data_IF_993535994610
#
_entry.id   IF_993535994610
#
_cell.length_a   1.000
_cell.length_b   1.000
_cell.length_c   1.000
_cell.angle_alpha   90.00
_cell.angle_beta   90.00
_cell.angle_gamma   90.00
#
_symmetry.space_group_name_H-M   'P 1'
#
loop_
_entity.id
_entity.type
_entity.pdbx_description
1 polymer ?
#
# COMPACT_ATOMS: atom_id res chain seq x y z
N UNK A 1 -8.65 4.87 17.17
CA UNK A 1 -7.19 4.16 16.61
C UNK A 1 -7.72 2.52 15.49
N UNK A 2 -8.08 1.80 16.37
CA UNK A 2 -8.18 0.40 15.58
C UNK A 2 -9.30 0.57 14.25
N UNK A 3 -10.53 0.83 14.53
CA UNK A 3 -11.10 1.51 13.50
C UNK A 3 -10.96 2.53 12.31
N UNK A 4 -9.95 3.16 12.33
CA UNK A 4 -9.37 3.87 10.93
C UNK A 4 -8.04 3.13 10.55
N UNK A 5 -7.48 1.96 11.74
CA UNK A 5 -6.32 0.96 10.69
C UNK A 5 -7.56 0.55 10.21
N UNK A 6 -8.40 -0.24 10.69
CA UNK A 6 -9.13 -1.61 9.82
C UNK A 6 -9.95 -0.64 8.42
N UNK A 7 -10.48 0.34 8.23
CA UNK A 7 -10.63 1.03 7.70
C UNK A 7 -10.34 1.18 6.05
N UNK A 8 -8.49 1.69 6.36
CA UNK A 8 -7.91 1.95 5.62
C UNK A 8 -6.95 0.66 4.88
N UNK A 9 -7.37 -0.26 6.00
CA UNK A 9 -6.78 -2.03 5.48
C UNK A 9 -7.83 -2.50 4.65
N UNK A 10 -9.52 -2.29 4.63
CA UNK A 10 -10.68 -3.02 3.98
C UNK A 10 -9.73 -2.42 2.70
N UNK A 11 -9.91 -0.98 2.46
CA UNK A 11 -9.22 -0.42 1.48
C UNK A 11 -8.28 -0.93 0.40
N UNK A 12 -7.03 -1.46 1.05
CA UNK A 12 -6.08 -1.98 0.66
C UNK A 12 -6.71 -3.56 -0.04
N UNK A 13 -6.94 -4.36 1.05
CA UNK A 13 -7.69 -5.47 0.94
C UNK A 13 -8.47 -5.81 -0.50
N UNK A 14 -9.70 -4.62 -0.65
CA UNK A 14 -10.31 -4.63 -1.68
C UNK A 14 -9.57 -4.18 -2.98
N UNK A 15 -9.00 -3.63 -2.61
CA UNK A 15 -7.87 -3.03 -4.44
C UNK A 15 -7.60 -4.69 -4.72
N UNK A 16 -6.57 -4.94 -3.45
CA UNK A 16 -5.86 -6.32 -3.94
C UNK A 16 -6.42 -7.06 -4.59
N UNK A 17 -7.91 -7.41 -3.68
CA UNK A 17 -8.72 -8.49 -4.40
C UNK A 17 -9.05 -8.20 -6.23
N UNK A 18 -9.80 -7.18 -6.07
CA UNK A 18 -10.21 -6.59 -7.45
C UNK A 18 -9.30 -6.85 -8.40
N UNK A 19 -7.74 -6.41 -8.06
CA UNK A 19 -6.80 -6.26 -9.16
C UNK A 19 -6.13 -7.61 -8.91
N UNK A 20 -6.41 -9.13 -8.14
CA UNK A 20 -6.08 -10.26 -8.84
C UNK A 20 -7.16 -10.63 -9.91
N UNK A 21 -8.06 -10.43 -9.44
CA UNK A 21 -9.50 -11.09 -10.38
C UNK A 21 -9.00 -10.44 -11.90
N UNK A 22 -8.84 -9.15 -11.66
CA UNK A 22 -8.07 -8.10 -13.36
C UNK A 22 -7.16 -8.66 -13.71
N UNK A 23 -6.02 -9.16 -13.31
CA UNK A 23 -5.07 -9.45 -13.80
C UNK A 23 -5.61 -10.71 -13.92
N UNK A 24 -6.23 -11.64 -13.62
CA UNK A 24 -6.39 -13.04 -14.10
C UNK A 24 -7.15 -12.94 -15.13
N UNK A 25 -8.45 -12.22 -15.20
CA UNK A 25 -9.12 -12.08 -16.55
C UNK A 25 -9.15 -11.00 -17.47
N UNK A 26 -7.76 -10.16 -17.46
CA UNK A 26 -7.47 -9.48 -18.66
C UNK A 26 -5.98 -9.74 -19.31
N UNK A 27 -5.02 -9.89 -18.39
CA UNK A 27 -3.44 -10.60 -18.23
C UNK A 27 -3.10 -11.93 -18.36
N UNK A 28 -3.14 -12.44 -19.08
CA UNK A 28 -2.93 -14.02 -19.44
C UNK A 28 -1.50 -14.46 -19.20
N UNK A 29 -0.86 -13.27 -19.24
CA UNK A 29 0.99 -13.13 -19.33
C UNK A 29 1.27 -13.57 -17.88
N UNK A 30 0.42 -13.15 -17.11
CA UNK A 30 0.76 -13.02 -15.46
C UNK A 30 0.09 -14.23 -15.28
N UNK A 31 1.33 -15.07 -14.29
CA UNK A 31 1.07 -16.47 -13.68
C UNK A 31 -0.03 -16.27 -12.47
N UNK A 32 -0.63 -16.87 -12.20
CA UNK A 32 -1.32 -16.91 -11.03
C UNK A 32 -0.43 -16.93 -9.71
N UNK A 33 0.45 -17.62 -10.21
CA UNK A 33 1.18 -18.02 -8.86
C UNK A 33 1.85 -16.32 -8.72
N UNK A 34 2.72 -15.99 -9.53
CA UNK A 34 3.08 -14.51 -9.21
C UNK A 34 2.20 -13.40 -8.82
N UNK A 35 1.08 -13.11 -9.53
CA UNK A 35 -0.04 -12.62 -9.32
C UNK A 35 -0.59 -12.51 -7.89
N UNK A 36 -0.33 -13.76 -7.17
CA UNK A 36 -0.83 -14.15 -5.70
C UNK A 36 0.43 -13.60 -4.79
N UNK A 37 1.79 -13.89 -5.55
CA UNK A 37 2.83 -13.54 -4.76
C UNK A 37 3.28 -12.17 -4.50
N UNK A 38 2.90 -10.98 -6.10
CA UNK A 38 3.21 -9.77 -5.93
C UNK A 38 1.95 -9.27 -5.00
N UNK A 39 0.59 -9.65 -4.79
CA UNK A 39 -0.40 -9.16 -4.49
C UNK A 39 -0.12 -9.33 -2.46
N UNK A 40 0.03 -10.65 -2.18
CA UNK A 40 0.89 -10.84 -0.60
C UNK A 40 2.25 -9.79 -0.60
N UNK A 41 2.90 -9.61 -1.41
CA UNK A 41 3.99 -8.61 -1.05
C UNK A 41 3.21 -7.16 -0.99
N UNK A 42 2.66 -6.89 -1.55
CA UNK A 42 1.85 -5.28 -1.53
C UNK A 42 1.62 -5.45 -0.27
N UNK A 43 0.50 -6.20 -0.27
CA UNK A 43 -0.31 -6.61 1.32
C UNK A 43 1.03 -5.83 1.84
N UNK A 44 1.59 -7.19 2.79
CA UNK A 44 2.72 -6.97 3.36
C UNK A 44 3.58 -5.66 3.54
N UNK A 45 4.00 -5.04 2.33
CA UNK A 45 4.48 -3.65 2.29
C UNK A 45 3.50 -2.59 2.72
N UNK A 46 2.04 -2.86 2.83
CA UNK A 46 1.33 -1.50 2.47
C UNK A 46 0.60 -1.61 4.14
N UNK A 47 0.27 -2.68 4.38
CA UNK A 47 -0.44 -3.28 6.13
C UNK A 47 0.43 -2.65 6.44
N UNK A 48 2.02 -3.33 6.73
CA UNK A 48 3.07 -2.71 8.11
C UNK A 48 3.52 -1.65 7.94
N UNK A 49 3.40 -0.82 6.70
CA UNK A 49 3.59 0.52 6.94
C UNK A 49 2.20 1.41 7.39
N UNK A 50 1.39 0.88 6.91
CA UNK A 50 0.01 1.71 7.71
C UNK A 50 -0.31 1.59 8.60
N UNK A 51 0.32 0.55 9.64
CA UNK A 51 0.44 0.62 11.34
C UNK A 51 1.36 0.98 11.85
N UNK A 52 2.53 1.43 10.89
CA UNK A 52 3.31 1.80 11.98
C UNK A 52 3.43 3.96 11.63
N UNK A 53 2.32 4.12 10.43
CA UNK A 53 2.39 5.70 10.29
C UNK A 53 0.81 5.95 11.44
N UNK A 54 -0.30 5.22 11.34
CA UNK A 54 -1.00 5.44 12.29
C UNK A 54 -0.83 5.43 13.63
N UNK A 55 0.42 4.83 14.52
CA UNK A 55 1.70 5.10 15.23
C UNK A 55 2.23 6.15 16.10
N UNK A 56 2.87 6.73 14.88
CA UNK A 56 3.59 7.41 14.83
C UNK A 56 2.89 9.02 14.19
N UNK A 57 1.92 9.48 13.93
CA UNK A 57 0.72 9.76 13.67
C UNK A 57 0.11 10.45 15.43
N UNK A 58 -0.89 9.15 16.08
CA UNK A 58 -0.94 9.37 17.32
C UNK A 58 -0.14 9.77 18.38
N UNK A 59 1.44 9.63 17.92
CA UNK A 59 2.16 10.57 18.96
C UNK A 59 2.65 11.56 18.58
N UNK A 60 2.60 12.03 17.72
CA UNK A 60 3.23 13.49 16.79
C UNK A 60 2.50 13.75 15.71
N UNK A 61 1.01 14.33 15.84
CA UNK A 61 0.30 14.96 14.76
C UNK A 61 0.81 16.01 13.94
N UNK A 62 1.41 16.53 14.39
CA UNK A 62 2.63 17.79 13.96
C UNK A 62 3.59 17.46 12.92
N UNK A 63 3.80 16.01 12.94
CA UNK A 63 4.64 15.46 11.98
C UNK A 63 3.98 14.76 10.86
N UNK A 64 2.68 14.85 10.76
CA UNK A 64 2.11 14.26 9.85
C UNK A 64 2.63 13.99 7.73
N UNK A 65 2.80 14.95 8.00
CA UNK A 65 3.86 15.17 6.53
C UNK A 65 5.24 14.60 6.00
N UNK A 66 6.07 14.61 7.31
CA UNK A 66 7.56 14.02 7.35
C UNK A 66 7.38 12.66 7.92
N UNK A 67 6.17 12.07 8.63
CA UNK A 67 5.95 10.53 8.80
C UNK A 67 5.42 10.15 7.66
N UNK A 68 4.07 10.78 6.76
CA UNK A 68 3.72 10.38 5.81
C UNK A 68 4.82 10.00 4.18
N UNK A 69 5.75 10.90 4.33
CA UNK A 69 7.14 10.72 3.16
C UNK A 69 8.02 9.98 3.59
N UNK A 70 8.27 9.62 5.05
CA UNK A 70 9.35 8.68 5.31
C UNK A 70 8.37 7.14 5.08
N UNK A 71 7.44 6.94 5.36
CA UNK A 71 6.75 5.64 5.08
C UNK A 71 6.58 5.46 3.53
N UNK A 72 5.84 6.51 2.75
CA UNK A 72 6.25 6.09 1.49
C UNK A 72 7.18 5.60 0.64
N UNK A 73 8.59 6.36 1.42
CA UNK A 73 9.84 6.31 0.98
C UNK A 73 10.18 4.83 1.25
N UNK A 74 9.56 4.51 2.36
CA UNK A 74 10.30 3.09 2.75
C UNK A 74 9.71 2.15 1.91
N UNK A 75 7.87 2.12 1.66
CA UNK A 75 7.45 1.17 0.86
C UNK A 75 7.83 1.38 -0.71
N UNK A 76 8.33 2.30 -0.79
CA UNK A 76 8.74 2.41 -2.48
C UNK A 76 9.77 1.49 -2.32
N UNK A 77 11.00 1.24 -1.51
CA UNK A 77 12.49 1.29 -1.20
C UNK A 77 12.00 -0.46 -1.39
N UNK A 78 11.13 -0.71 -0.47
CA UNK A 78 10.80 -2.56 0.05
C UNK A 78 10.30 -2.79 -1.39
N UNK A 79 9.36 -2.14 -1.92
CA UNK A 79 9.05 -2.28 -3.89
C UNK A 79 10.22 -2.03 -4.46
N UNK A 80 11.29 -1.32 -4.75
CA UNK A 80 11.47 -1.51 -5.86
C UNK A 80 12.87 -2.90 -5.32
N UNK A 81 13.69 -2.99 -4.14
CA UNK A 81 14.05 -4.53 -3.71
C UNK A 81 13.60 -5.68 -4.68
N UNK A 82 12.52 -5.83 -4.16
CA UNK A 82 11.24 -6.57 -4.57
C UNK A 82 11.48 -6.78 -6.17
N UNK A 83 11.03 -5.62 -6.90
CA UNK A 83 11.43 -5.74 -8.64
C UNK A 83 12.60 -5.69 -8.90
N UNK A 84 13.90 -5.52 -8.12
CA UNK A 84 14.97 -5.90 -8.83
C UNK A 84 15.08 -7.66 -8.63
N UNK A 85 14.21 -8.32 -7.90
CA UNK A 85 14.77 -9.70 -7.51
C UNK A 85 13.99 -9.71 -8.63
N UNK A 86 12.64 -9.35 -9.18
CA UNK A 86 12.01 -9.96 -9.68
C UNK A 86 12.73 -10.13 -11.26
N UNK A 87 13.37 -8.81 -11.80
CA UNK A 87 13.99 -8.68 -13.06
C UNK A 87 14.80 -9.41 -13.22
N UNK A 88 16.08 -9.83 -11.76
CA UNK A 88 16.92 -11.20 -12.14
C UNK A 88 16.50 -12.27 -12.26
N UNK A 89 15.50 -12.64 -11.78
CA UNK A 89 14.46 -13.50 -12.55
C UNK A 89 14.65 -14.11 -14.04
N UNK A 90 14.44 -13.27 -14.69
CA UNK A 90 14.67 -12.96 -16.39
C UNK A 90 13.04 -13.17 -16.53
N UNK A 91 12.89 -12.80 -17.75
CA UNK A 91 11.16 -12.94 -18.49
C UNK A 91 10.26 -12.27 -17.49
N UNK A 92 9.92 -11.47 -16.38
CA UNK A 92 9.33 -11.18 -15.82
C UNK A 92 9.01 -9.96 -15.83
N UNK A 93 9.01 -9.59 -16.69
CA UNK A 93 8.84 -8.22 -17.12
C UNK A 93 7.07 -7.94 -16.56
N UNK A 94 6.35 -8.71 -17.58
CA UNK A 94 4.35 -8.36 -17.10
C UNK A 94 3.69 -8.13 -15.80
N UNK A 95 4.85 -9.36 -15.26
CA UNK A 95 4.85 -9.35 -13.77
C UNK A 95 5.39 -7.81 -12.80
N UNK A 96 6.54 -7.72 -13.00
CA UNK A 96 7.35 -6.10 -12.87
C UNK A 96 6.14 -4.98 -13.16
N UNK A 97 5.79 -4.97 -13.91
CA UNK A 97 5.16 -3.92 -14.19
C UNK A 97 3.76 -3.89 -13.66
N UNK A 98 2.95 -5.45 -13.73
CA UNK A 98 1.56 -5.51 -13.23
C UNK A 98 1.75 -5.11 -11.72
N UNK A 99 2.96 -5.42 -10.68
CA UNK A 99 3.83 -5.07 -9.51
C UNK A 99 3.53 -3.30 -8.89
N UNK A 100 4.04 -2.77 -10.10
CA UNK A 100 4.28 -1.09 -10.00
C UNK A 100 3.13 -0.69 -10.72
N UNK A 101 2.32 -0.89 -10.94
CA UNK A 101 0.66 -0.46 -11.20
C UNK A 101 0.08 -0.39 -10.11
N UNK A 102 0.23 -2.00 -9.46
CA UNK A 102 -0.78 -2.06 -8.62
C UNK A 102 0.07 -1.02 -7.25
N UNK A 103 1.51 -0.81 -7.19
CA UNK A 103 1.78 -0.18 -6.02
C UNK A 103 1.84 0.84 -5.93
N UNK A 104 1.52 1.69 -7.20
CA UNK A 104 1.44 3.05 -7.45
C UNK A 104 -0.31 3.53 -7.18
N UNK A 105 -0.91 2.50 -7.64
CA UNK A 105 -2.74 2.56 -6.88
C UNK A 105 -2.99 2.73 -5.70
N UNK A 106 -2.26 1.76 -5.23
CA UNK A 106 -2.13 1.13 -3.29
C UNK A 106 -1.34 2.41 -2.89
N UNK A 107 -0.54 3.23 -3.02
CA UNK A 107 -0.11 4.60 -2.66
C UNK A 107 -1.06 6.08 -2.69
N UNK A 108 -1.88 6.00 -3.84
CA UNK A 108 -2.62 7.15 -4.35
C UNK A 108 -3.60 6.99 -2.90
N UNK A 109 -4.38 5.22 -3.35
CA UNK A 109 -5.33 4.88 -2.18
C UNK A 109 -5.14 5.42 -0.40
N UNK A 110 -3.85 5.09 -0.25
CA UNK A 110 -3.25 5.17 1.14
C UNK A 110 -2.86 6.85 1.67
N UNK A 111 -2.61 7.33 0.43
CA UNK A 111 -2.03 8.85 0.54
C UNK A 111 -3.81 9.62 0.64
N UNK A 112 -4.46 9.26 -0.60
CA UNK A 112 -6.05 10.10 0.23
C UNK A 112 -6.78 9.58 1.11
N UNK A 113 -6.37 8.32 1.56
CA UNK A 113 -6.69 8.10 2.81
C UNK A 113 -6.66 8.84 4.77
N UNK A 114 -5.14 8.61 4.29
CA UNK A 114 -4.56 9.97 5.20
C UNK A 114 -4.71 11.42 5.27
N UNK A 115 -4.81 12.30 3.99
CA UNK A 115 -4.85 13.20 3.56
C UNK A 115 -6.42 13.50 4.42
N UNK A 116 -7.73 12.43 4.48
CA UNK A 116 -8.66 13.18 4.80
C UNK A 116 -8.89 12.72 6.37
N UNK A 117 -8.08 12.08 6.65
CA UNK A 117 -7.74 11.98 8.40
C UNK A 117 -6.77 13.28 9.23
N UNK A 118 -6.38 13.63 8.20
CA UNK A 118 -5.79 15.18 8.06
C UNK A 118 -6.37 16.50 8.26
N UNK A 119 -7.79 16.17 7.46
CA UNK A 119 -8.37 17.41 7.64
C UNK A 119 -9.81 16.66 8.90
N UNK A 120 -10.67 15.85 9.03
CA UNK A 120 -10.93 15.55 10.34
C UNK A 120 -10.90 16.31 11.48
N UNK A 121 -11.27 17.57 12.05
CA UNK A 121 -11.36 18.02 13.35
C UNK A 121 -11.38 17.11 13.92
N UNK A 122 -9.73 17.00 15.25
CA UNK A 122 -9.28 16.57 16.23
C UNK A 122 -10.77 16.74 17.37
N UNK A 123 -11.92 15.86 17.40
CA UNK A 123 -13.07 16.15 18.33
C UNK A 123 -12.93 15.06 18.95
N UNK A 124 -11.97 15.79 19.70
CA UNK A 124 -11.14 15.58 21.02
C UNK A 124 -10.88 17.50 21.66
N UNK A 125 -11.61 18.13 21.70
CA UNK A 125 -12.02 19.02 22.06
C UNK A 125 -13.33 19.71 23.05
N UNK A 126 -14.05 18.60 23.40
CA UNK A 126 -15.21 18.37 24.62
C UNK A 126 -14.74 18.13 25.33
N UNK A 127 -14.04 18.36 26.39
CA UNK A 127 -14.36 18.69 28.04
C UNK A 127 -12.88 18.97 29.00
#
# INVERSE_FOLDING_TARGET
>A
MIQRIIRQFILIVIWILVSIILTHVFIHQVSTFYNLLNSSVLLFIFLGSTVLVNYKIEKNPKRFIGNFLVMTTVQLLAFLIYELILIFQGEMWWEALQALVNCIILIVIQSINLAKLSLEPSEEGIE
#
